data_IF_912955889581
#
_entry.id   IF_912955889581
#
_cell.length_a   1.000
_cell.length_b   1.000
_cell.length_c   1.000
_cell.angle_alpha   90.00
_cell.angle_beta   90.00
_cell.angle_gamma   90.00
#
_symmetry.space_group_name_H-M   'P 1'
#
loop_
_entity.id
_entity.type
_entity.pdbx_description
1 polymer ?
#
# COMPACT_ATOMS: atom_id res chain seq x y z
N UNK A 1 -3.63 15.35 9.28
CA UNK A 1 -4.08 14.72 7.58
C UNK A 1 -5.25 13.80 8.12
N UNK A 2 -5.97 13.88 7.05
CA UNK A 2 -6.75 13.32 6.71
C UNK A 2 -6.84 11.88 6.23
N UNK A 3 -5.36 11.82 5.39
CA UNK A 3 -5.19 10.83 4.56
C UNK A 3 -3.59 10.14 4.98
N UNK A 4 -3.41 9.37 5.24
CA UNK A 4 -1.75 8.65 5.50
C UNK A 4 -1.89 7.54 5.29
N UNK A 5 -1.01 7.22 4.03
CA UNK A 5 -0.34 6.12 4.02
C UNK A 5 0.79 5.48 3.35
N UNK A 6 1.66 5.05 3.82
CA UNK A 6 3.05 4.75 3.65
C UNK A 6 3.85 3.34 4.10
N UNK A 7 4.60 3.26 2.88
CA UNK A 7 5.44 1.96 3.64
C UNK A 7 6.88 2.54 3.77
N UNK A 8 7.59 1.77 4.65
CA UNK A 8 8.93 2.48 5.09
C UNK A 8 9.72 0.71 5.51
N UNK A 9 11.18 0.93 5.07
CA UNK A 9 11.75 -0.69 5.47
C UNK A 9 12.58 0.02 6.46
N UNK A 10 12.75 -0.81 7.55
CA UNK A 10 14.10 -1.13 8.29
C UNK A 10 14.73 -2.23 8.74
N UNK A 11 16.24 -2.06 8.61
CA UNK A 11 16.57 -3.65 8.68
C UNK A 11 16.04 -4.94 8.08
N UNK A 12 15.43 -5.06 7.35
CA UNK A 12 14.46 -6.13 6.85
C UNK A 12 13.11 -6.04 6.89
N UNK A 13 12.54 -5.19 7.85
CA UNK A 13 11.18 -5.19 8.30
C UNK A 13 10.57 -4.14 7.61
N UNK A 14 9.29 -3.74 7.16
CA UNK A 14 8.60 -3.75 6.02
C UNK A 14 7.22 -3.30 7.25
N UNK A 15 7.73 -1.83 7.54
CA UNK A 15 6.06 -1.26 8.53
C UNK A 15 5.27 -0.42 7.44
N UNK A 16 3.92 -0.61 7.64
CA UNK A 16 2.93 0.16 7.28
C UNK A 16 2.59 1.02 7.92
N UNK A 17 2.74 2.12 7.81
CA UNK A 17 2.01 3.48 8.32
C UNK A 17 0.63 4.04 7.94
N UNK A 18 -0.21 4.21 8.50
CA UNK A 18 -1.56 4.91 8.03
C UNK A 18 -3.04 5.57 8.94
N UNK A 19 -3.55 6.50 8.42
CA UNK A 19 -4.44 6.75 9.07
C UNK A 19 -5.27 5.87 9.18
N UNK A 20 -6.72 6.17 9.38
CA UNK A 20 -7.82 5.25 9.36
C UNK A 20 -8.35 4.89 7.84
N UNK A 21 -8.31 6.41 7.01
CA UNK A 21 -8.64 6.26 5.95
C UNK A 21 -7.41 5.57 5.13
N UNK A 22 -6.51 5.64 4.96
CA UNK A 22 -5.26 5.14 4.27
C UNK A 22 -5.32 3.76 4.15
N UNK A 23 -5.53 3.44 5.50
CA UNK A 23 -5.17 1.44 5.57
C UNK A 23 -6.88 1.15 5.59
N UNK A 24 -7.94 1.87 5.76
CA UNK A 24 -9.24 1.49 4.70
C UNK A 24 -9.24 1.08 2.99
N UNK A 25 -8.81 2.36 2.61
CA UNK A 25 -8.12 2.17 1.26
C UNK A 25 -7.05 1.07 0.95
N UNK A 26 -6.18 1.04 1.55
CA UNK A 26 -5.63 -0.05 1.22
C UNK A 26 -5.90 -1.58 1.75
N UNK A 27 -6.83 -1.75 2.54
CA UNK A 27 -7.89 -2.70 2.60
C UNK A 27 -8.89 -2.84 1.53
N UNK A 28 -9.68 -2.02 0.92
CA UNK A 28 -10.66 -2.31 0.15
C UNK A 28 -9.57 -2.73 -1.48
N UNK A 29 -7.89 -2.06 -1.65
CA UNK A 29 -7.70 -2.72 -2.82
C UNK A 29 -7.47 -4.07 -2.87
N UNK A 30 -6.60 -4.30 -1.85
CA UNK A 30 -6.48 -5.99 -1.34
C UNK A 30 -7.51 -6.36 -1.35
N UNK A 31 -8.92 -6.17 -0.93
CA UNK A 31 -10.12 -6.89 -1.40
C UNK A 31 -10.55 -7.33 -2.87
N UNK A 32 -10.35 -6.27 -3.35
CA UNK A 32 -10.65 -5.65 -5.04
C UNK A 32 -9.59 -6.81 -5.52
N UNK A 33 -8.18 -6.77 -5.46
CA UNK A 33 -7.14 -7.63 -5.80
C UNK A 33 -8.05 -9.15 -6.01
N UNK A 34 -7.97 -9.91 -4.28
CA UNK A 34 -8.52 -11.13 -4.29
C UNK A 34 -10.13 -11.74 -5.10
N UNK A 35 -10.59 -10.37 -5.40
CA UNK A 35 -11.85 -10.50 -5.91
C UNK A 35 -11.64 -10.85 -7.14
N UNK A 36 -10.81 -10.43 -7.92
CA UNK A 36 -10.67 -10.32 -9.08
C UNK A 36 -9.70 -11.35 -9.80
N UNK A 37 -8.61 -11.94 -8.56
CA UNK A 37 -7.86 -13.18 -8.79
C UNK A 37 -8.47 -14.06 -8.62
N UNK A 38 -9.79 -14.61 -8.10
CA UNK A 38 -10.14 -15.62 -7.82
C UNK A 38 -11.63 -15.84 -8.46
N UNK A 39 -11.59 -14.81 -9.78
CA UNK A 39 -12.21 -14.78 -11.05
C UNK A 39 -11.26 -14.87 -12.21
N UNK A 40 -10.08 -15.61 -11.75
CA UNK A 40 -9.30 -15.59 -13.10
C UNK A 40 -8.35 -14.52 -13.46
N UNK A 41 -8.88 -13.36 -12.87
CA UNK A 41 -7.89 -12.03 -13.10
C UNK A 41 -6.73 -11.55 -12.49
N UNK A 42 -5.53 -12.50 -13.25
CA UNK A 42 -4.43 -11.91 -12.43
C UNK A 42 -3.56 -11.04 -12.71
N UNK A 43 -3.66 -9.44 -11.61
CA UNK A 43 -3.38 -8.57 -11.61
C UNK A 43 -2.74 -8.01 -10.28
N UNK A 44 -2.07 -6.74 -10.20
CA UNK A 44 -1.71 -6.35 -9.39
C UNK A 44 -1.77 -4.38 -9.13
N UNK A 45 -1.61 -4.60 -7.28
CA UNK A 45 -2.16 -2.94 -7.35
C UNK A 45 -0.97 -2.59 -7.42
N UNK A 46 -0.96 -1.18 -7.67
CA UNK A 46 -0.03 -0.37 -8.19
C UNK A 46 0.30 1.04 -7.30
N UNK A 47 1.17 1.38 -6.16
CA UNK A 47 0.72 2.25 -5.28
C UNK A 47 2.19 2.72 -5.57
N UNK A 48 1.04 4.31 -5.75
CA UNK A 48 2.69 5.38 -5.90
C UNK A 48 2.40 6.62 -5.19
N UNK A 49 3.02 7.48 -5.16
CA UNK A 49 2.81 8.69 -4.38
C UNK A 49 1.70 9.38 -5.27
N UNK A 50 0.58 10.03 -5.02
CA UNK A 50 -0.67 10.85 -5.61
C UNK A 50 -0.86 11.59 -3.99
N UNK A 51 -1.28 12.85 -4.65
CA UNK A 51 -2.08 13.79 -3.50
C UNK A 51 -3.27 13.29 -3.17
N UNK A 52 -4.54 12.60 -3.51
CA UNK A 52 -5.28 12.38 -3.37
C UNK A 52 -5.70 10.80 -2.80
N UNK A 53 -5.62 9.63 -3.37
CA UNK A 53 -5.41 8.90 -2.57
C UNK A 53 -3.92 7.35 -2.71
N UNK A 54 -2.88 7.79 -3.03
CA UNK A 54 -1.95 7.38 -3.72
C UNK A 54 -1.07 6.99 -2.17
N UNK A 55 0.22 7.01 -2.27
CA UNK A 55 1.15 6.93 -0.95
C UNK A 55 1.45 8.38 -0.34
N UNK A 56 1.80 8.75 0.60
CA UNK A 56 2.47 9.74 1.37
C UNK A 56 3.85 9.90 0.84
N UNK A 57 4.34 10.66 0.91
CA UNK A 57 5.57 11.57 0.81
C UNK A 57 6.65 11.61 2.24
N UNK A 58 5.10 11.67 3.28
CA UNK A 58 5.81 12.17 4.51
C UNK A 58 6.51 11.16 5.19
N UNK A 59 7.43 10.75 5.26
CA UNK A 59 7.98 9.68 6.05
C UNK A 59 7.56 10.07 7.47
N UNK A 60 7.01 9.10 8.40
CA UNK A 60 6.76 8.47 9.92
C UNK A 60 8.06 8.15 10.67
N UNK A 61 8.85 7.42 10.51
CA UNK A 61 10.26 7.01 10.92
C UNK A 61 11.57 7.93 10.75
N UNK A 62 12.31 8.30 11.33
CA UNK A 62 13.57 8.91 11.26
C UNK A 62 14.55 7.95 10.79
N UNK A 63 14.91 6.85 10.71
CA UNK A 63 15.84 5.66 10.12
C UNK A 63 15.19 4.87 9.24
N UNK A 64 14.02 4.39 9.09
CA UNK A 64 13.75 4.13 7.81
C UNK A 64 13.72 4.20 6.49
N UNK A 65 13.96 3.51 5.10
CA UNK A 65 13.77 3.79 3.88
C UNK A 65 12.41 4.23 3.82
N UNK A 66 12.08 5.42 3.11
CA UNK A 66 10.15 5.78 2.64
C UNK A 66 10.24 5.16 0.82
N UNK A 67 9.04 3.82 0.90
CA UNK A 67 8.88 3.48 -0.40
C UNK A 67 7.80 4.36 -0.70
N UNK A 68 8.10 4.61 -1.83
CA UNK A 68 6.98 5.79 -2.64
C UNK A 68 6.40 4.98 -3.70
N UNK A 69 6.54 3.11 -4.26
CA UNK A 69 6.32 2.83 -5.51
C UNK A 69 6.17 1.22 -4.40
N UNK A 70 5.11 1.15 -4.40
CA UNK A 70 4.75 -0.51 -4.01
C UNK A 70 3.61 -1.19 -5.16
N UNK A 71 4.20 -2.47 -5.12
CA UNK A 71 3.09 -3.34 -6.14
C UNK A 71 2.93 -4.26 -5.33
N UNK A 72 1.55 -4.92 -5.63
CA UNK A 72 1.29 -5.85 -4.58
C UNK A 72 0.74 -7.36 -5.71
N UNK A 73 1.11 -8.41 -5.46
CA UNK A 73 0.54 -9.38 -6.78
C UNK A 73 -0.61 -10.37 -5.94
N UNK A 74 -1.55 -10.72 -6.57
CA UNK A 74 -2.22 -11.48 -5.62
C UNK A 74 -2.34 -13.28 -6.76
N UNK A 75 -1.71 -14.05 -6.25
CA UNK A 75 -1.46 -15.14 -6.78
C UNK A 75 -2.84 -16.78 -6.34
N UNK A 76 -3.08 -17.03 -7.78
CA UNK A 76 -4.65 -18.12 -7.06
C UNK A 76 -3.48 -19.58 -6.62
N UNK A 77 -2.75 -19.74 -5.58
CA UNK A 77 -2.46 -20.79 -5.07
C UNK A 77 -3.24 -22.13 -4.43
#
# INVERSE_FOLDING_TARGET
>A
MEYLLTFELENEELTIHGSPKGLQHLAQQLENLIKFTKKGNFDHIHLIEDLNLGLSSEKQSEKSELINHVKIYCWNN
#
